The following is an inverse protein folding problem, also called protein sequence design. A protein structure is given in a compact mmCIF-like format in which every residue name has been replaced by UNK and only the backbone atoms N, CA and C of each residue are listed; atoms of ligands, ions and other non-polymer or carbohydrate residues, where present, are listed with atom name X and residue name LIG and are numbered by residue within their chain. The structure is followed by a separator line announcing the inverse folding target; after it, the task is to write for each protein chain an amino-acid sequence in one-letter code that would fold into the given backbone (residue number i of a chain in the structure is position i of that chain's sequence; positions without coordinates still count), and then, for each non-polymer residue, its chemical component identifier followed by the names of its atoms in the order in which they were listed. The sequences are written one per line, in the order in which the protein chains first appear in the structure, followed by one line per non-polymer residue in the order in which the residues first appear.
data_IF_675491627360
#
_entry.id   IF_675491627360
#
_cell.length_a   1.000
_cell.length_b   1.000
_cell.length_c   1.000
_cell.angle_alpha   90.00
_cell.angle_beta   90.00
_cell.angle_gamma   90.00
#
_symmetry.space_group_name_H-M   'P 1'
#
loop_
_entity.id
_entity.type
_entity.pdbx_description
1 polymer ?
#
# COMPACT_ATOMS: atom_id res chain seq x y z
N UNK A 1 -23.68 -3.13 11.97
CA UNK A 1 -22.21 -2.77 11.57
C UNK A 1 -21.60 -2.93 10.20
N UNK A 2 -22.07 -2.04 9.35
CA UNK A 2 -20.98 -2.43 7.66
C UNK A 2 -19.91 -2.63 7.96
N UNK A 3 -19.51 -3.75 7.29
CA UNK A 3 -18.35 -4.37 6.96
C UNK A 3 -17.96 -3.59 5.90
N UNK A 4 -16.48 -2.70 6.19
CA UNK A 4 -16.26 -1.73 5.17
C UNK A 4 -15.10 -3.04 4.10
N UNK A 5 -15.92 -3.13 3.13
CA UNK A 5 -15.20 -4.48 2.06
C UNK A 5 -14.25 -3.57 1.73
N UNK A 6 -12.65 -3.64 2.33
CA UNK A 6 -11.47 -3.45 1.49
C UNK A 6 -11.80 -3.13 0.14
N UNK A 7 -11.73 -2.49 -0.72
CA UNK A 7 -11.52 -2.46 -1.92
C UNK A 7 -10.83 -3.04 -2.66
N UNK A 8 -9.47 -3.21 -1.35
CA UNK A 8 -8.34 -3.88 -2.02
C UNK A 8 -8.23 -5.00 -2.71
N UNK A 9 -9.07 -6.04 -2.70
CA UNK A 9 -9.49 -6.87 -3.45
C UNK A 9 -9.61 -6.90 -5.26
N UNK A 10 -10.03 -5.73 -5.16
CA UNK A 10 -10.58 -5.17 -6.73
C UNK A 10 -8.52 -4.95 -6.99
N UNK A 11 -7.94 -4.51 -6.71
CA UNK A 11 -6.55 -4.23 -6.99
C UNK A 11 -5.19 -5.45 -6.78
N UNK A 12 -5.37 -6.46 -6.10
CA UNK A 12 -4.87 -7.40 -5.62
C UNK A 12 -5.22 -8.45 -5.79
N UNK A 13 -4.63 -9.76 -6.48
CA UNK A 13 -5.59 -11.04 -6.16
C UNK A 13 -5.12 -11.91 -4.32
N UNK A 14 -6.11 -12.65 -4.55
CA UNK A 14 -6.73 -13.49 -3.38
C UNK A 14 -5.70 -13.94 -2.87
N UNK A 15 -4.08 -14.54 -4.31
CA UNK A 15 -2.62 -15.30 -3.60
C UNK A 15 -2.05 -13.80 -2.34
N UNK A 16 -1.98 -12.97 -3.62
CA UNK A 16 -0.96 -11.79 -2.78
C UNK A 16 -2.06 -11.32 -1.30
N UNK A 17 -3.51 -11.45 -1.47
CA UNK A 17 -3.98 -10.66 0.14
C UNK A 17 -3.74 -11.99 0.74
N UNK A 18 -3.30 -13.35 0.81
CA UNK A 18 -3.53 -14.45 1.78
C UNK A 18 -1.74 -13.96 2.42
N UNK A 19 -0.86 -13.93 0.94
CA UNK A 19 0.79 -14.02 1.65
C UNK A 19 0.72 -12.78 2.92
N UNK A 20 0.38 -11.35 2.43
CA UNK A 20 0.26 -10.10 3.67
C UNK A 20 -0.59 -10.48 5.09
N UNK A 21 -1.57 -11.01 4.95
CA UNK A 21 -2.37 -11.71 6.06
C UNK A 21 -1.20 -12.81 6.62
N UNK A 22 -0.49 -13.85 5.76
CA UNK A 22 0.23 -14.78 6.80
C UNK A 22 1.31 -13.88 7.18
N UNK A 23 2.17 -13.33 6.51
CA UNK A 23 2.85 -12.81 6.92
C UNK A 23 3.00 -12.03 8.22
N UNK A 24 1.90 -11.18 7.88
CA UNK A 24 1.84 -10.46 9.65
C UNK A 24 1.12 -11.27 10.84
N UNK A 25 0.87 -12.39 10.14
CA UNK A 25 0.09 -13.29 11.49
C UNK A 25 1.39 -14.22 12.14
N UNK A 26 2.22 -14.55 11.11
CA UNK A 26 3.06 -15.57 11.48
C UNK A 26 4.78 -15.10 11.65
N UNK A 27 4.33 -13.63 11.75
CA UNK A 27 5.93 -12.99 12.07
C UNK A 27 6.31 -13.06 13.57
N UNK A 28 7.73 -13.53 13.36
CA UNK A 28 8.69 -13.57 14.50
C UNK A 28 8.92 -12.37 15.63
N UNK A 29 8.40 -11.31 14.61
CA UNK A 29 8.62 -9.93 15.62
C UNK A 29 7.11 -9.56 15.52
N UNK A 30 7.00 -8.33 16.88
CA UNK A 30 6.22 -7.93 17.06
C UNK A 30 5.47 -6.99 15.85
N UNK A 31 4.34 -6.90 15.39
CA UNK A 31 3.86 -6.24 14.20
C UNK A 31 3.41 -5.55 14.92
N UNK A 32 2.88 -3.95 14.29
CA UNK A 32 2.02 -2.88 14.46
C UNK A 32 0.89 -2.98 13.65
N UNK A 33 -0.03 -1.79 13.87
CA UNK A 33 -1.62 -1.88 12.98
C UNK A 33 -1.27 -1.11 12.02
N UNK A 34 0.43 -1.01 11.50
CA UNK A 34 0.81 -0.28 10.11
C UNK A 34 0.94 -1.26 9.21
N UNK A 35 1.58 -2.34 10.03
CA UNK A 35 2.16 -3.54 9.05
C UNK A 35 1.67 -3.54 8.04
N UNK A 36 -0.02 -4.15 8.01
CA UNK A 36 -0.86 -4.54 6.79
C UNK A 36 -0.73 -3.86 5.60
N UNK A 37 -1.34 -2.42 6.13
CA UNK A 37 -1.11 -1.26 5.14
C UNK A 37 0.24 -1.20 4.22
N UNK A 38 1.45 -1.18 5.21
CA UNK A 38 2.72 -0.97 4.55
C UNK A 38 2.95 -2.19 4.02
N UNK A 39 2.47 -3.27 3.96
CA UNK A 39 2.89 -4.50 2.95
C UNK A 39 1.56 -4.26 1.67
N UNK A 40 1.23 -3.90 1.71
CA UNK A 40 -0.16 -3.77 0.79
C UNK A 40 -0.14 -2.64 -0.08
N UNK A 41 0.69 -1.56 0.72
CA UNK A 41 1.01 -0.22 -0.17
C UNK A 41 2.60 -0.66 -1.13
N UNK A 42 3.76 -1.52 -0.60
CA UNK A 42 4.82 -2.31 -1.52
C UNK A 42 3.67 -3.27 -2.30
N UNK A 43 2.86 -4.00 -1.78
CA UNK A 43 1.96 -4.84 -2.83
C UNK A 43 2.10 -4.52 -4.21
N UNK A 44 0.98 -2.89 -4.50
CA UNK A 44 1.08 -2.01 -5.03
C UNK A 44 1.56 -1.60 -5.62
N UNK A 45 2.40 -0.82 -4.89
CA UNK A 45 4.02 -0.59 -6.04
C UNK A 45 4.61 -1.47 -6.86
N UNK A 46 4.88 -2.82 -6.24
CA UNK A 46 5.07 -3.76 -7.16
C UNK A 46 4.44 -3.84 -8.09
N UNK A 47 3.07 -3.97 -8.26
CA UNK A 47 2.60 -4.77 -9.52
C UNK A 47 1.83 -3.37 -10.23
N UNK A 48 2.03 -2.02 -10.01
CA UNK A 48 1.20 -0.88 -10.71
C UNK A 48 2.49 -0.18 -10.67
N UNK A 49 3.97 0.01 -9.68
CA UNK A 49 4.35 0.36 -10.32
C UNK A 49 3.82 2.24 -9.26
N UNK A 50 4.90 3.30 -9.98
CA UNK A 50 3.88 4.72 -9.44
C UNK A 50 4.34 5.33 -8.08
N UNK A 51 3.61 5.77 -7.45
CA UNK A 51 3.45 6.84 -6.18
C UNK A 51 2.47 6.45 -5.27
N UNK A 52 2.75 5.84 -4.00
CA UNK A 52 1.62 5.48 -2.99
C UNK A 52 1.32 6.82 -1.94
N UNK A 53 0.25 7.26 -1.86
CA UNK A 53 0.49 8.69 -1.02
C UNK A 53 -0.53 7.92 0.14
N UNK A 54 -0.39 7.83 1.38
CA UNK A 54 -1.58 8.05 2.40
C UNK A 54 -2.54 8.66 2.58
N UNK A 55 -3.74 7.97 3.00
CA UNK A 55 -4.71 8.66 3.16
C UNK A 55 -4.85 9.90 3.76
N UNK A 56 -3.77 10.20 4.81
CA UNK A 56 -3.31 11.06 5.74
C UNK A 56 -3.15 11.99 4.53
N UNK A 57 -2.41 12.26 3.63
CA UNK A 57 -1.32 13.02 3.26
C UNK A 57 -2.57 14.44 2.44
N UNK A 58 -2.35 15.43 2.79
CA UNK A 58 -3.01 16.56 2.33
C UNK A 58 -1.78 17.32 1.34
N UNK A 59 -1.95 17.23 0.11
CA UNK A 59 -0.77 17.71 -0.87
C UNK A 59 -0.88 19.79 -0.45
N UNK A 60 0.08 20.37 -0.14
CA UNK A 60 0.37 21.75 -0.01
C UNK A 60 0.98 22.28 -1.23
N UNK A 61 1.20 21.47 -2.09
CA UNK A 61 2.26 22.11 -3.12
C UNK A 61 1.55 20.77 -4.37
N UNK A 62 1.98 21.47 -5.55
CA UNK A 62 1.84 20.52 -6.89
C UNK A 62 2.68 19.21 -7.43
N UNK A 63 2.76 18.30 -7.48
CA UNK A 63 3.74 17.37 -7.89
C UNK A 63 4.37 17.47 -9.12
N UNK A 64 5.13 18.99 -9.61
CA UNK A 64 5.29 19.37 -10.71
C UNK A 64 6.70 18.86 -10.92
N UNK A 65 7.22 18.16 -9.65
CA UNK A 65 8.74 17.36 -9.49
C UNK A 65 8.61 15.89 -9.85
N UNK A 66 7.64 15.24 -9.87
CA UNK A 66 7.46 14.20 -10.78
C UNK A 66 7.37 14.02 -12.50
N UNK A 67 7.08 15.52 -12.87
CA UNK A 67 7.53 15.59 -14.13
C UNK A 67 8.99 15.35 -15.04
N UNK A 68 9.92 15.67 -13.77
CA UNK A 68 11.53 16.22 -13.90
C UNK A 68 12.72 15.19 -13.49
N UNK A 69 11.98 14.38 -12.81
CA UNK A 69 12.56 12.97 -12.27
C UNK A 69 13.68 12.84 -13.21
N UNK A 70 13.35 12.29 -14.82
CA UNK A 70 14.56 11.89 -15.34
C UNK A 70 15.51 13.08 -15.87
N UNK A 71 15.24 14.11 -15.48
CA UNK A 71 16.12 14.96 -16.13
C UNK A 71 17.40 16.39 -15.21
N UNK A 72 18.01 15.10 -14.94
CA UNK A 72 19.08 15.35 -13.88
C UNK A 72 20.12 13.96 -14.64
#
# INVERSE_FOLDING_TARGET
KEKILSNIANYLDDKTLQMIHTSVDTAKLETFPQSKPDLIRLALLIKYGGIYLDASYIAVENFDWLINIGRY
#
